data_IF_335024909116
#
_entry.id   IF_335024909116
#
_cell.length_a   1.000
_cell.length_b   1.000
_cell.length_c   1.000
_cell.angle_alpha   90.00
_cell.angle_beta   90.00
_cell.angle_gamma   90.00
#
_symmetry.space_group_name_H-M   'P 1'
#
loop_
_entity.id
_entity.type
_entity.pdbx_description
1 polymer ?
#
# COMPACT_ATOMS: atom_id res chain seq x y z
N UNK A 1 -10.68 0.54 -3.08
CA UNK A 1 -10.65 1.97 -3.74
C UNK A 1 -11.60 2.27 -2.60
N UNK A 2 -12.76 2.22 -1.94
CA UNK A 2 -13.24 3.10 -1.11
C UNK A 2 -12.24 3.68 0.26
N UNK A 3 -11.65 2.90 1.32
CA UNK A 3 -10.76 2.91 1.71
C UNK A 3 -9.63 4.40 1.36
N UNK A 4 -8.85 4.11 0.31
CA UNK A 4 -7.87 4.97 -0.25
C UNK A 4 -8.64 6.04 -0.49
N UNK A 5 -9.73 6.05 -1.05
CA UNK A 5 -10.91 7.58 -1.14
C UNK A 5 -10.56 8.02 -0.19
N UNK A 6 -11.38 7.31 1.13
CA UNK A 6 -11.40 7.98 2.19
C UNK A 6 -10.35 8.69 3.12
N UNK A 7 -9.23 7.84 2.64
CA UNK A 7 -7.87 8.19 3.15
C UNK A 7 -6.95 9.27 2.81
N UNK A 8 -7.22 9.23 1.52
CA UNK A 8 -7.25 10.65 0.52
C UNK A 8 -7.74 11.84 1.24
N UNK A 9 -9.23 11.92 0.97
CA UNK A 9 -9.72 12.80 1.28
C UNK A 9 -9.63 13.22 2.64
N UNK A 10 -9.74 12.48 3.97
CA UNK A 10 -9.03 12.99 5.16
C UNK A 10 -7.96 13.32 5.59
N UNK A 11 -6.71 12.99 4.62
CA UNK A 11 -5.56 13.55 4.69
C UNK A 11 -5.65 14.90 4.27
N UNK A 12 -6.23 15.04 3.03
CA UNK A 12 -6.06 16.13 2.75
C UNK A 12 -6.99 17.58 3.43
N UNK A 13 -7.83 17.24 3.72
CA UNK A 13 -8.06 18.29 4.41
C UNK A 13 -7.50 18.56 5.88
N UNK A 14 -7.53 17.04 6.50
CA UNK A 14 -6.63 17.83 7.70
C UNK A 14 -5.22 17.94 7.55
N UNK A 15 -4.52 17.74 6.71
CA UNK A 15 -2.94 17.97 6.38
C UNK A 15 -2.60 19.51 5.63
N UNK A 16 -3.62 19.47 4.24
CA UNK A 16 -3.56 20.90 3.44
C UNK A 16 -4.53 21.96 3.87
N UNK A 17 -5.84 21.32 3.96
CA UNK A 17 -7.06 22.47 4.03
C UNK A 17 -6.53 23.29 5.40
N UNK A 18 -6.49 22.19 6.59
CA UNK A 18 -6.39 22.78 8.24
C UNK A 18 -5.24 23.64 7.62
N UNK A 19 -4.37 23.48 7.30
CA UNK A 19 -3.00 24.29 7.10
C UNK A 19 -3.40 25.96 7.42
N UNK A 20 -4.25 26.02 7.19
CA UNK A 20 -4.64 27.73 6.78
C UNK A 20 -4.58 28.45 8.29
N UNK A 21 -5.35 27.18 8.79
CA UNK A 21 -6.08 27.20 10.62
C UNK A 21 -5.31 27.03 11.53
N UNK A 22 -3.93 26.97 11.12
CA UNK A 22 -2.64 26.36 11.47
C UNK A 22 -2.56 26.55 13.72
N UNK A 23 -2.98 27.19 14.16
CA UNK A 23 -3.18 27.81 15.44
C UNK A 23 -4.35 27.23 16.63
N UNK A 24 -5.84 27.12 15.55
CA UNK A 24 -6.84 26.11 16.12
C UNK A 24 -6.22 24.87 15.72
N UNK A 25 -6.27 24.44 15.09
CA UNK A 25 -6.13 22.22 14.15
C UNK A 25 -4.98 22.15 14.52
N UNK A 26 -3.42 22.12 15.41
CA UNK A 26 -2.24 21.59 15.60
C UNK A 26 -2.77 20.27 16.61
N UNK A 27 -3.41 20.49 17.34
CA UNK A 27 -3.59 19.21 18.57
C UNK A 27 -4.24 18.19 17.59
N UNK A 28 -5.45 18.16 16.26
CA UNK A 28 -6.21 17.77 15.90
C UNK A 28 -4.93 16.77 15.00
N UNK A 29 -4.16 17.62 14.04
CA UNK A 29 -3.55 17.46 12.96
C UNK A 29 -2.54 16.57 13.67
N UNK A 30 -1.66 16.76 14.88
CA UNK A 30 -0.84 15.88 15.43
C UNK A 30 -1.48 14.45 15.90
N UNK A 31 -2.67 14.20 16.35
CA UNK A 31 -3.64 13.39 16.68
C UNK A 31 -3.77 11.97 15.47
N UNK A 32 -4.10 12.91 14.12
CA UNK A 32 -4.37 12.24 13.27
C UNK A 32 -3.10 11.51 12.78
N UNK A 33 -1.73 12.50 12.78
CA UNK A 33 -0.81 12.12 12.26
C UNK A 33 -0.70 10.14 12.40
N UNK A 34 -0.49 9.48 13.93
CA UNK A 34 -0.06 8.05 13.46
C UNK A 34 -1.50 7.41 13.25
N UNK A 35 -2.36 8.08 13.17
CA UNK A 35 -3.73 6.96 12.99
C UNK A 35 -3.68 7.08 11.07
N UNK A 36 -3.31 8.30 9.82
CA UNK A 36 -3.49 8.36 9.02
C UNK A 36 -2.18 7.55 8.80
N UNK A 37 -0.91 8.08 9.17
CA UNK A 37 0.38 6.67 8.74
C UNK A 37 -0.40 5.07 8.72
N UNK A 38 -0.57 4.56 9.98
CA UNK A 38 -0.69 3.71 10.14
C UNK A 38 -1.90 2.87 9.01
N UNK A 39 -2.92 3.87 9.06
CA UNK A 39 -4.06 3.14 7.93
C UNK A 39 -3.83 3.51 6.47
N UNK A 40 -2.98 4.27 6.10
CA UNK A 40 -1.94 3.84 5.28
C UNK A 40 -1.28 2.74 4.48
N UNK A 41 -0.26 2.60 5.89
CA UNK A 41 0.14 1.24 5.66
C UNK A 41 -0.45 0.29 5.06
N UNK A 42 -1.93 0.26 5.94
CA UNK A 42 -2.83 -1.01 5.99
C UNK A 42 -3.57 -0.96 4.87
N UNK A 43 -3.75 0.41 4.12
CA UNK A 43 -4.41 0.21 2.79
C UNK A 43 -3.14 -0.28 1.37
N UNK A 44 -2.24 -0.05 1.54
CA UNK A 44 -1.05 -0.19 1.22
C UNK A 44 -0.95 -1.76 1.02
N UNK A 45 -0.87 -2.43 1.74
CA UNK A 45 -0.64 -3.99 2.58
C UNK A 45 -1.76 -4.29 1.56
N UNK A 46 -3.23 -3.93 2.05
CA UNK A 46 -4.30 -4.74 1.12
C UNK A 46 -4.48 -4.84 -0.12
N UNK A 47 -4.05 -3.31 -0.90
CA UNK A 47 -3.56 -3.03 -2.50
C UNK A 47 -2.81 -4.20 -2.66
N UNK A 48 -2.00 -4.55 -2.17
CA UNK A 48 -0.79 -5.63 -2.79
C UNK A 48 -1.81 -6.69 -2.90
N UNK A 49 -2.33 -6.96 -1.44
CA UNK A 49 -3.01 -8.18 -1.44
C UNK A 49 -4.19 -8.54 -2.67
N UNK A 50 -4.67 -7.37 -3.22
CA UNK A 50 -5.44 -7.21 -3.88
C UNK A 50 -5.01 -7.50 -5.45
N UNK A 51 -3.71 -7.35 -5.52
CA UNK A 51 -2.71 -7.16 -6.23
C UNK A 51 -2.27 -8.98 -6.59
N UNK A 52 -2.23 -9.72 -5.81
CA UNK A 52 -1.59 -10.69 -5.77
C UNK A 52 -3.06 -11.95 -5.76
N UNK A 53 -3.82 -11.62 -5.33
CA UNK A 53 -4.67 -12.82 -5.54
C UNK A 53 -5.79 -11.95 -6.83
N UNK A 54 -5.27 -11.13 -7.43
CA UNK A 54 -6.12 -11.13 -8.89
C UNK A 54 -5.11 -11.31 -9.79
N UNK A 55 -3.87 -11.74 -9.50
CA UNK A 55 -2.65 -12.21 -10.63
C UNK A 55 -2.68 -13.63 -10.47
N UNK A 56 -3.42 -13.96 -8.94
CA UNK A 56 -3.33 -15.54 -8.82
C UNK A 56 -4.86 -16.33 -9.45
N UNK A 57 -5.91 -15.61 -9.51
CA UNK A 57 -7.09 -16.00 -10.10
C UNK A 57 -7.23 -15.78 -11.72
N UNK A 58 -6.26 -14.87 -11.87
CA UNK A 58 -5.98 -14.35 -13.96
C UNK A 58 -5.64 -15.88 -14.08
N UNK A 59 -4.27 -16.63 -13.28
CA UNK A 59 -2.77 -17.29 -13.74
C UNK A 59 -4.35 -18.46 -13.69
N UNK A 60 -5.15 -18.95 -12.91
CA UNK A 60 -5.73 -20.05 -12.30
C UNK A 60 -6.54 -20.11 -13.38
N UNK A 61 -7.30 -18.97 -14.51
CA UNK A 61 -8.38 -19.03 -15.19
C UNK A 61 -7.81 -19.17 -16.45
N UNK A 62 -6.65 -18.90 -17.19
CA UNK A 62 -5.67 -18.75 -18.31
C UNK A 62 -5.02 -19.99 -18.57
N UNK A 63 -4.64 -20.87 -17.51
CA UNK A 63 -3.79 -21.81 -17.26
C UNK A 63 -4.88 -23.15 -16.50
N UNK A 64 -5.82 -23.27 -17.14
CA UNK A 64 -6.77 -23.97 -16.50
C UNK A 64 -6.98 -25.54 -17.15
N UNK A 65 -6.03 -26.17 -18.56
CA UNK A 65 -6.06 -27.23 -18.34
C UNK A 65 -7.02 -27.45 -19.59
N UNK A 66 -7.99 -26.41 -19.94
CA UNK A 66 -8.95 -26.53 -20.86
C UNK A 66 -8.80 -25.67 -22.46
N UNK A 67 -9.51 -26.75 -23.42
CA UNK A 67 -9.53 -25.56 -24.83
C UNK A 67 -8.10 -25.75 -25.23
N UNK A 68 -6.94 -26.51 -25.15
CA UNK A 68 -5.94 -26.43 -25.47
C UNK A 68 -4.61 -25.27 -24.69
N UNK A 69 -5.21 -24.56 -23.52
CA UNK A 69 -4.59 -24.12 -22.44
C UNK A 69 -3.69 -25.23 -21.47
N UNK A 70 -2.07 -24.19 -21.08
CA UNK A 70 -1.32 -25.63 -20.35
C UNK A 70 -1.80 -25.49 -18.90
N UNK A 71 -1.83 -26.26 -18.03
CA UNK A 71 -1.72 -26.55 -16.83
C UNK A 71 -0.66 -25.85 -16.26
N UNK A 72 -1.84 -24.78 -14.82
CA UNK A 72 -0.38 -24.23 -14.12
C UNK A 72 0.34 -24.55 -13.76
N UNK A 73 0.11 -25.76 -13.23
CA UNK A 73 1.30 -26.69 -12.10
C UNK A 73 2.42 -27.18 -13.52
N UNK A 74 2.55 -26.95 -14.85
CA UNK A 74 3.35 -27.21 -15.46
C UNK A 74 4.39 -26.04 -15.79
N UNK A 75 4.19 -24.53 -15.19
CA UNK A 75 4.35 -24.16 -14.82
C UNK A 75 5.06 -23.18 -16.18
N UNK A 76 4.02 -22.84 -16.65
CA UNK A 76 4.14 -22.44 -18.59
C UNK A 76 4.72 -21.07 -18.57
N UNK A 77 5.91 -20.40 -19.31
CA UNK A 77 6.69 -19.59 -19.48
C UNK A 77 5.56 -18.21 -18.91
N UNK A 78 4.68 -17.98 -19.51
CA UNK A 78 3.65 -17.16 -19.04
C UNK A 78 3.60 -16.98 -17.46
N UNK A 79 3.49 -18.08 -17.15
CA UNK A 79 2.66 -17.78 -15.19
C UNK A 79 3.89 -18.07 -14.61
N UNK A 80 5.02 -18.61 -15.22
CA UNK A 80 6.79 -17.66 -14.37
C UNK A 80 6.83 -16.15 -14.30
N UNK A 81 6.42 -15.62 -15.32
CA UNK A 81 6.48 -14.27 -15.64
C UNK A 81 5.26 -13.62 -14.65
N UNK A 82 4.25 -14.17 -14.29
CA UNK A 82 2.96 -13.52 -13.44
C UNK A 82 3.56 -13.86 -12.49
N UNK A 83 4.07 -15.04 -11.49
CA UNK A 83 5.08 -15.29 -10.15
C UNK A 83 5.75 -14.18 -9.85
N UNK A 84 6.62 -14.23 -11.08
CA UNK A 84 7.71 -13.22 -10.47
C UNK A 84 7.28 -12.14 -10.28
N UNK A 85 6.03 -11.12 -11.14
CA UNK A 85 5.38 -10.07 -10.82
C UNK A 85 4.98 -9.91 -9.60
N UNK A 86 3.93 -11.16 -9.26
CA UNK A 86 3.53 -11.53 -7.58
C UNK A 86 4.72 -11.17 -6.40
N UNK A 87 5.65 -11.84 -6.80
CA UNK A 87 6.86 -12.18 -6.10
C UNK A 87 7.79 -10.29 -6.12
N UNK A 88 7.70 -9.68 -6.62
CA UNK A 88 8.71 -8.30 -6.72
C UNK A 88 7.43 -7.30 -6.00
N UNK A 89 5.95 -7.39 -6.16
CA UNK A 89 5.00 -7.07 -5.27
C UNK A 89 5.58 -6.77 -3.94
N UNK A 90 4.76 -8.53 -3.54
CA UNK A 90 5.25 -8.51 -2.45
C UNK A 90 7.01 -8.20 -1.34
N UNK A 91 7.70 -8.06 -2.18
CA UNK A 91 9.17 -7.83 -1.94
C UNK A 91 8.53 -6.07 -1.46
N UNK A 92 8.41 -5.50 -2.51
CA UNK A 92 7.98 -4.22 -2.56
C UNK A 92 7.04 -3.97 -1.16
N UNK A 93 6.08 -4.49 -1.21
CA UNK A 93 5.38 -4.43 -0.02
C UNK A 93 6.02 -4.74 1.44
N UNK A 94 7.15 -5.50 2.03
CA UNK A 94 7.77 -6.07 2.70
C UNK A 94 9.01 -4.46 3.15
N UNK A 95 9.44 -3.79 1.93
CA UNK A 95 10.34 -2.76 2.06
C UNK A 95 9.97 -1.40 1.83
N UNK A 96 9.00 -1.32 1.76
CA UNK A 96 8.18 0.27 1.26
C UNK A 96 7.84 0.46 3.38
N UNK A 97 7.17 -0.29 3.79
CA UNK A 97 6.83 0.03 5.23
C UNK A 97 7.81 -0.09 6.43
N UNK A 98 9.12 -0.45 5.36
CA UNK A 98 10.35 -0.80 6.37
C UNK A 98 11.23 0.36 6.37
N UNK A 99 11.15 1.13 4.96
CA UNK A 99 11.79 2.46 4.45
C UNK A 99 10.69 3.32 5.58
N UNK A 100 9.61 3.10 5.12
CA UNK A 100 8.75 4.43 5.99
C UNK A 100 8.78 4.28 7.50
N UNK A 101 8.83 3.22 8.22
CA UNK A 101 9.19 2.95 9.63
C UNK A 101 10.73 3.26 10.08
N UNK A 102 12.01 2.63 9.26
CA UNK A 102 12.75 3.01 9.79
C UNK A 102 14.08 4.19 9.63
N UNK A 103 13.52 5.10 8.72
CA UNK A 103 13.88 6.38 7.93
C UNK A 103 15.17 6.56 8.55
N UNK A 104 16.20 5.90 7.65
CA UNK A 104 17.18 6.40 7.47
C UNK A 104 17.70 7.71 7.59
N UNK A 105 17.27 8.94 8.58
CA UNK A 105 16.96 10.48 9.10
C UNK A 105 16.36 10.14 10.00
N UNK A 106 16.73 10.49 11.28
CA UNK A 106 16.63 11.51 12.46
C UNK A 106 15.31 12.15 12.35
N UNK A 107 14.24 12.00 11.76
CA UNK A 107 12.85 12.92 11.73
C UNK A 107 12.40 12.69 13.06
N UNK A 108 12.50 12.66 14.50
CA UNK A 108 11.92 13.15 15.90
C UNK A 108 12.51 14.34 16.15
N UNK A 109 13.37 15.00 15.39
CA UNK A 109 13.99 16.53 16.36
C UNK A 109 12.95 17.97 15.32
N UNK A 110 12.28 17.34 14.68
CA UNK A 110 11.49 18.78 14.16
C UNK A 110 10.31 19.37 14.47
N UNK A 111 9.51 17.97 15.19
CA UNK A 111 8.57 18.79 16.12
C UNK A 111 8.31 18.74 17.56
N UNK A 112 9.81 19.22 18.27
CA UNK A 112 9.94 20.04 19.41
C UNK A 112 10.22 21.42 18.77
N UNK A 113 9.38 22.40 18.63
CA UNK A 113 9.24 23.80 18.87
C UNK A 113 8.23 24.22 20.54
N UNK A 114 9.11 24.18 21.38
CA UNK A 114 8.99 25.49 22.25
C UNK A 114 7.77 26.28 21.94
#
# INVERSE_FOLDING_TARGET
>A
MGLFALQFVVGFISFLVLLCCDKATVTYRQRLVPIHTNFGLIIFGMAAATCVTGLMQTATYRFNGKDGAPLYRELPEQGIFVNTIAIAIIALTILLPLLVKNNLRGGQTVLSIN
#
